data_IF_394773897854
#
_entry.id   IF_394773897854
#
_cell.length_a   1.000
_cell.length_b   1.000
_cell.length_c   1.000
_cell.angle_alpha   90.00
_cell.angle_beta   90.00
_cell.angle_gamma   90.00
#
_symmetry.space_group_name_H-M   'P 1'
#
loop_
_entity.id
_entity.type
_entity.pdbx_description
1 polymer ?
#
# COMPACT_ATOMS: atom_id res chain seq x y z
N UNK A 1 -19.18 12.81 25.29
CA UNK A 1 -17.94 11.67 24.53
C UNK A 1 -18.44 11.74 23.20
N UNK A 2 -17.99 12.56 22.06
CA UNK A 2 -17.96 12.08 20.80
C UNK A 2 -17.26 10.83 20.23
N UNK A 3 -17.94 10.07 20.03
CA UNK A 3 -17.06 8.55 19.93
C UNK A 3 -16.50 8.33 18.39
N UNK A 4 -16.74 9.41 17.35
CA UNK A 4 -16.29 8.85 16.06
C UNK A 4 -15.84 10.58 15.49
N UNK A 5 -14.33 10.78 15.71
CA UNK A 5 -13.85 12.29 14.94
C UNK A 5 -13.98 11.76 13.34
N UNK A 6 -14.45 12.39 12.02
CA UNK A 6 -14.46 12.67 11.15
C UNK A 6 -13.02 13.80 10.56
N UNK A 7 -12.05 13.45 10.02
CA UNK A 7 -11.41 14.57 9.68
C UNK A 7 -11.55 14.60 8.18
N UNK A 8 -11.55 15.83 7.45
CA UNK A 8 -11.73 15.87 5.74
C UNK A 8 -11.24 17.02 5.45
N UNK A 9 -10.59 17.68 4.14
CA UNK A 9 -9.99 18.48 3.64
C UNK A 9 -11.09 19.75 3.23
N UNK A 10 -10.83 20.63 3.50
CA UNK A 10 -11.73 21.99 3.27
C UNK A 10 -12.91 22.01 2.15
N UNK A 11 -12.30 21.27 1.22
CA UNK A 11 -12.93 20.97 -0.14
C UNK A 11 -14.13 19.66 -0.16
N UNK A 12 -13.72 18.68 0.60
CA UNK A 12 -14.40 17.59 0.91
C UNK A 12 -15.43 17.77 1.98
N UNK A 13 -14.76 18.36 3.42
CA UNK A 13 -15.63 18.90 3.88
C UNK A 13 -17.03 19.63 3.39
N UNK A 14 -16.74 20.65 2.45
CA UNK A 14 -17.70 21.25 1.67
C UNK A 14 -18.42 20.39 1.31
N UNK A 15 -18.14 19.49 0.69
CA UNK A 15 -18.85 18.49 -0.32
C UNK A 15 -19.80 17.74 0.31
N UNK A 16 -19.13 17.15 1.72
CA UNK A 16 -19.73 16.69 2.72
C UNK A 16 -21.14 17.14 3.43
N UNK A 17 -20.71 18.42 3.97
CA UNK A 17 -22.13 19.05 4.08
C UNK A 17 -22.72 19.68 3.31
N UNK A 18 -22.59 19.74 2.16
CA UNK A 18 -23.56 19.79 1.38
C UNK A 18 -24.34 18.28 0.74
N UNK A 19 -24.23 17.43 1.00
CA UNK A 19 -25.18 15.98 0.96
C UNK A 19 -25.00 15.55 -0.34
N UNK A 20 -23.44 16.19 -1.18
CA UNK A 20 -22.79 16.09 -2.66
C UNK A 20 -21.89 14.86 -2.50
N UNK A 21 -21.48 13.63 -1.84
CA UNK A 21 -20.91 12.69 -1.39
C UNK A 21 -21.34 11.62 -1.70
N UNK A 22 -20.37 10.94 -2.58
CA UNK A 22 -20.81 9.78 -3.27
C UNK A 22 -19.47 9.03 -3.12
N UNK A 23 -19.76 7.76 -2.85
CA UNK A 23 -18.63 6.97 -2.70
C UNK A 23 -17.95 6.74 -4.23
N UNK A 24 -18.53 6.89 -5.99
CA UNK A 24 -17.83 7.05 -6.81
C UNK A 24 -16.43 7.82 -7.09
N UNK A 25 -16.93 9.00 -5.89
CA UNK A 25 -15.97 10.13 -5.90
C UNK A 25 -14.64 9.59 -5.47
N UNK A 26 -14.75 8.35 -4.62
CA UNK A 26 -13.18 8.26 -3.87
C UNK A 26 -12.41 7.56 -5.03
N UNK A 27 -11.17 8.25 -5.07
CA UNK A 27 -10.61 7.90 -6.29
C UNK A 27 -9.24 7.06 -5.81
N UNK A 28 -9.09 6.98 -4.57
CA UNK A 28 -8.02 6.39 -3.95
C UNK A 28 -8.68 5.89 -2.82
N UNK A 29 -7.89 4.53 -1.79
CA UNK A 29 -7.85 4.55 -0.51
C UNK A 29 -6.25 3.69 -0.12
N UNK A 30 -5.92 4.59 0.77
CA UNK A 30 -4.19 4.38 1.66
C UNK A 30 -4.16 3.69 2.36
N UNK A 31 -3.31 2.57 2.45
CA UNK A 31 -2.50 1.50 3.42
C UNK A 31 -1.54 2.11 3.93
N UNK A 32 -0.95 2.86 5.18
CA UNK A 32 0.26 2.60 5.71
C UNK A 32 0.56 1.53 6.33
N UNK A 33 2.08 1.66 6.23
CA UNK A 33 2.42 0.31 7.28
C UNK A 33 2.71 0.38 8.28
N UNK A 34 1.63 0.20 9.15
CA UNK A 34 1.23 0.98 10.46
C UNK A 34 1.96 -0.34 11.75
N UNK A 35 2.00 -1.70 11.32
CA UNK A 35 2.46 -2.75 11.97
C UNK A 35 0.92 -2.95 12.31
N UNK A 36 0.75 -3.87 13.45
CA UNK A 36 -0.44 -4.65 13.99
C UNK A 36 -1.67 -3.98 14.24
N UNK A 37 -1.47 -2.19 14.04
CA UNK A 37 -2.32 -1.31 14.07
C UNK A 37 -3.73 -1.58 13.03
N UNK A 38 -3.60 -1.71 12.12
CA UNK A 38 -3.84 -2.04 10.65
C UNK A 38 -5.31 -2.92 11.03
N UNK A 39 -5.32 -3.77 12.32
CA UNK A 39 -6.03 -4.43 12.89
C UNK A 39 -7.15 -3.59 13.28
N UNK A 40 -6.99 -2.40 13.47
CA UNK A 40 -8.45 -1.68 14.30
C UNK A 40 -8.77 -1.02 12.90
N UNK A 41 -8.61 -1.01 11.82
CA UNK A 41 -9.15 -0.40 10.54
C UNK A 41 -9.87 -1.90 9.98
N UNK A 42 -9.85 -3.18 10.67
CA UNK A 42 -10.29 -4.19 10.00
C UNK A 42 -11.87 -4.16 10.01
N UNK A 43 -12.68 -3.63 10.81
CA UNK A 43 -14.01 -3.71 10.85
C UNK A 43 -14.62 -2.49 9.72
N UNK A 44 -13.84 -1.76 9.11
CA UNK A 44 -14.33 -0.52 8.77
C UNK A 44 -14.15 -1.19 7.02
N UNK A 45 -12.72 -1.77 7.00
CA UNK A 45 -12.40 -2.40 5.89
C UNK A 45 -13.41 -3.46 5.21
N UNK A 46 -13.98 -4.89 5.86
CA UNK A 46 -15.11 -5.16 5.67
C UNK A 46 -16.34 -4.87 5.72
N UNK A 47 -16.74 -3.68 6.16
CA UNK A 47 -17.87 -2.86 5.74
C UNK A 47 -18.20 -2.48 4.39
N UNK A 48 -16.90 -1.82 4.30
CA UNK A 48 -16.95 -0.83 2.85
C UNK A 48 -16.83 -2.74 1.75
N UNK A 49 -16.27 -3.51 2.14
CA UNK A 49 -16.18 -4.71 0.79
C UNK A 49 -17.45 -5.37 0.98
N UNK A 50 -18.42 -5.61 2.05
CA UNK A 50 -19.76 -6.13 2.24
C UNK A 50 -20.47 -4.98 1.13
N UNK A 51 -20.34 -3.68 1.89
CA UNK A 51 -21.44 -2.71 1.00
C UNK A 51 -21.11 -2.39 -0.70
N UNK A 52 -19.74 -2.94 -1.01
CA UNK A 52 -19.51 -2.52 -2.43
C UNK A 52 -19.73 -1.27 -3.17
N UNK A 53 -19.59 -0.42 -1.75
CA UNK A 53 -19.56 1.04 -2.05
C UNK A 53 -18.44 1.58 -2.79
N UNK A 54 -17.53 1.10 -2.48
CA UNK A 54 -16.15 1.77 -3.68
C UNK A 54 -15.61 1.21 -4.98
N UNK A 55 -15.38 2.14 -5.90
CA UNK A 55 -15.00 1.48 -7.38
C UNK A 55 -16.05 1.17 -8.04
N UNK A 56 -15.95 1.55 -9.32
CA UNK A 56 -16.75 0.75 -10.71
C UNK A 56 -15.97 0.30 -11.91
N UNK A 57 -16.71 -0.43 -12.71
CA UNK A 57 -15.60 -0.78 -14.00
C UNK A 57 -15.76 0.54 -14.78
N UNK A 58 -15.96 1.87 -15.06
CA UNK A 58 -15.64 3.12 -14.87
C UNK A 58 -14.32 3.70 -14.75
N UNK A 59 -14.44 3.87 -13.20
CA UNK A 59 -14.04 4.64 -12.19
C UNK A 59 -13.31 3.33 -11.57
N UNK A 60 -11.84 2.80 -11.89
CA UNK A 60 -11.42 1.71 -10.34
C UNK A 60 -11.10 2.74 -9.27
N UNK A 61 -11.27 2.38 -8.05
CA UNK A 61 -10.30 2.61 -6.99
C UNK A 61 -8.69 2.53 -7.21
N UNK A 62 -8.06 3.14 -6.67
CA UNK A 62 -6.73 3.06 -6.22
C UNK A 62 -6.52 2.29 -4.98
N UNK A 63 -6.04 1.00 -5.17
CA UNK A 63 -6.02 0.77 -3.30
C UNK A 63 -4.04 0.96 -3.50
N UNK A 64 -3.81 2.17 -2.52
CA UNK A 64 -2.00 2.46 -2.43
C UNK A 64 -1.71 2.19 -0.89
N UNK A 65 -1.45 0.64 -1.21
CA UNK A 65 -0.70 0.40 0.16
C UNK A 65 0.70 -0.22 0.34
N UNK A 66 1.39 0.00 1.75
CA UNK A 66 3.07 -0.84 1.95
C UNK A 66 2.54 -1.70 3.00
N UNK A 67 3.67 -2.99 2.79
CA UNK A 67 3.84 -3.72 4.25
C UNK A 67 2.49 -4.25 4.08
N UNK A 68 2.07 -4.54 5.08
CA UNK A 68 0.59 -4.90 5.91
C UNK A 68 -0.52 -4.16 5.14
N UNK A 69 -0.59 -2.86 5.07
CA UNK A 69 -1.40 -1.82 3.83
C UNK A 69 -1.05 -2.77 2.73
N UNK A 70 -0.58 -3.19 2.25
CA UNK A 70 -0.35 -3.45 1.10
C UNK A 70 -0.98 -5.08 0.91
N UNK A 71 -0.90 -5.81 1.77
CA UNK A 71 -1.73 -7.25 2.07
C UNK A 71 -3.20 -7.03 2.43
N UNK A 72 -3.43 -5.95 3.26
CA UNK A 72 -4.81 -5.90 3.45
C UNK A 72 -6.01 -5.58 2.53
N UNK A 73 -5.05 -5.46 1.30
CA UNK A 73 -5.54 -4.31 -0.21
C UNK A 73 -5.31 -5.66 -1.15
N UNK A 74 -4.27 -6.67 -1.25
CA UNK A 74 -4.32 -7.65 -2.34
C UNK A 74 -5.17 -8.51 -1.81
N UNK A 75 -5.72 -8.52 -0.57
CA UNK A 75 -7.02 -9.41 0.12
C UNK A 75 -7.95 -9.04 -0.96
N UNK A 76 -8.34 -7.68 -1.01
CA UNK A 76 -9.79 -7.02 -1.86
C UNK A 76 -9.83 -7.05 -2.62
N UNK A 77 -8.53 -7.67 -3.75
CA UNK A 77 -8.69 -8.01 -4.88
C UNK A 77 -8.72 -9.79 -5.50
N UNK A 78 -8.65 -10.36 -4.85
CA UNK A 78 -9.46 -11.72 -4.66
C UNK A 78 -10.74 -12.37 -4.70
N UNK A 79 -11.10 -13.19 -5.27
CA UNK A 79 -12.75 -13.54 -6.28
C UNK A 79 -13.05 -13.74 -4.73
N UNK A 80 -13.31 -13.93 -3.58
CA UNK A 80 -14.00 -14.18 -2.09
C UNK A 80 -13.24 -12.77 -1.42
N UNK A 81 -13.47 -11.71 -1.94
CA UNK A 81 -12.52 -10.83 -0.72
C UNK A 81 -13.14 -10.61 0.74
N UNK A 82 -13.98 -10.81 1.41
CA UNK A 82 -14.55 -10.91 2.67
C UNK A 82 -13.76 -12.50 3.13
N UNK A 83 -13.84 -13.75 2.58
CA UNK A 83 -13.17 -14.46 3.10
C UNK A 83 -11.40 -14.54 3.15
N UNK A 84 -10.81 -14.07 1.69
CA UNK A 84 -9.45 -13.62 2.30
C UNK A 84 -8.97 -12.88 2.93
N UNK A 85 -10.21 -11.68 2.91
CA UNK A 85 -9.80 -10.58 4.11
C UNK A 85 -9.57 -11.09 5.49
N UNK A 86 -10.60 -12.16 5.85
CA UNK A 86 -10.46 -12.62 7.02
C UNK A 86 -9.20 -13.77 7.34
N UNK A 87 -9.08 -15.20 6.31
CA UNK A 87 -7.96 -15.51 6.40
C UNK A 87 -6.81 -14.61 6.46
N UNK A 88 -6.65 -13.22 5.86
CA UNK A 88 -5.23 -12.66 6.35
C UNK A 88 -5.38 -12.38 8.06
N UNK A 89 -6.41 -12.04 8.15
CA UNK A 89 -6.71 -11.50 9.98
C UNK A 89 -6.27 -12.52 10.46
N UNK A 90 -6.85 -13.82 10.62
CA UNK A 90 -6.79 -15.00 11.70
C UNK A 90 -4.78 -15.24 11.26
N UNK A 91 -4.84 -15.59 9.94
CA UNK A 91 -3.39 -15.48 10.21
C UNK A 91 -1.95 -14.92 10.47
N UNK A 92 -2.62 -13.20 10.20
CA UNK A 92 -1.90 -12.45 10.64
C UNK A 92 -1.91 -11.97 12.16
N UNK A 93 -2.99 -12.67 13.13
CA UNK A 93 -3.06 -12.37 14.51
C UNK A 93 -2.18 -13.78 15.37
N UNK A 94 -2.61 -14.74 14.31
CA UNK A 94 -1.33 -16.21 14.63
C UNK A 94 -0.31 -16.05 14.52
N UNK A 95 0.64 -14.61 14.20
CA UNK A 95 1.65 -14.66 13.87
C UNK A 95 2.63 -15.02 14.97
N UNK A 96 3.81 -16.23 15.74
CA UNK A 96 4.38 -16.47 17.06
C UNK A 96 5.37 -14.94 17.28
N UNK A 97 4.68 -14.40 17.56
CA UNK A 97 6.17 -13.10 18.57
C UNK A 97 6.61 -13.27 19.86
N UNK A 98 7.42 -14.64 19.89
CA UNK A 98 8.14 -14.57 21.03
C UNK A 98 9.60 -14.46 21.30
N UNK A 99 9.73 -14.43 22.18
CA UNK A 99 11.43 -13.74 22.79
C UNK A 99 12.39 -14.41 22.10
N UNK A 100 12.46 -15.67 21.73
CA UNK A 100 13.40 -16.34 21.03
C UNK A 100 12.54 -16.56 19.43
N UNK A 101 11.85 -15.46 19.09
CA UNK A 101 12.07 -15.47 17.50
C UNK A 101 13.19 -14.71 16.82
N UNK A 102 13.84 -15.95 15.89
CA UNK A 102 14.99 -15.12 15.50
C UNK A 102 14.36 -14.83 13.80
N UNK A 103 15.00 -13.26 13.13
CA UNK A 103 14.80 -13.01 11.76
C UNK A 103 14.48 -14.11 10.64
N UNK A 104 14.58 -15.47 10.93
CA UNK A 104 14.04 -15.86 9.94
C UNK A 104 12.85 -16.81 10.16
N UNK A 105 12.52 -17.46 11.47
CA UNK A 105 11.46 -17.84 12.07
C UNK A 105 10.14 -16.81 11.71
N UNK A 106 10.78 -15.30 11.69
CA UNK A 106 9.83 -14.27 11.40
C UNK A 106 9.59 -14.08 10.02
N UNK A 107 10.51 -14.07 9.55
CA UNK A 107 10.37 -14.38 7.57
C UNK A 107 9.64 -15.29 7.37
N UNK A 108 9.67 -16.69 7.73
CA UNK A 108 8.91 -18.14 7.52
C UNK A 108 7.61 -17.63 8.28
N UNK A 109 7.56 -17.00 9.06
CA UNK A 109 5.64 -16.85 9.81
C UNK A 109 5.31 -15.91 8.28
N UNK A 110 5.47 -14.36 8.50
CA UNK A 110 5.19 -13.61 7.11
C UNK A 110 4.76 -14.19 5.78
N UNK A 111 5.65 -15.09 5.32
CA UNK A 111 5.32 -15.86 4.06
C UNK A 111 4.25 -16.58 4.26
N UNK A 112 4.00 -17.86 5.49
CA UNK A 112 2.76 -18.50 5.74
C UNK A 112 1.78 -17.50 5.81
N UNK A 113 1.64 -16.04 6.45
CA UNK A 113 0.46 -15.41 6.45
C UNK A 113 -0.11 -14.84 4.74
N UNK A 114 0.95 -14.73 4.26
CA UNK A 114 1.23 -14.69 2.48
C UNK A 114 0.19 -15.51 1.83
N UNK A 115 0.73 -17.09 2.14
CA UNK A 115 0.43 -17.76 1.69
C UNK A 115 -1.09 -18.19 1.79
N UNK A 116 -1.64 -18.06 3.27
CA UNK A 116 -2.78 -18.28 3.66
C UNK A 116 -3.91 -17.65 2.76
N UNK A 117 -3.65 -16.63 2.50
CA UNK A 117 -5.26 -15.47 1.48
C UNK A 117 -5.15 -15.63 0.58
N UNK A 118 -3.23 -15.32 -0.44
CA UNK A 118 -3.47 -15.63 -1.87
C UNK A 118 -2.91 -16.56 -2.02
N UNK A 119 -4.08 -16.88 -3.14
CA UNK A 119 -3.50 -18.38 -3.62
C UNK A 119 -3.10 -18.03 -5.50
N UNK A 120 -2.13 -19.10 -5.77
CA UNK A 120 -1.22 -18.75 -6.43
C UNK A 120 -1.97 -18.10 -7.81
N UNK A 121 -2.95 -19.09 -8.21
CA UNK A 121 -4.29 -18.46 -9.54
C UNK A 121 -4.69 -17.27 -9.40
N UNK A 122 -4.77 -16.32 -8.05
CA UNK A 122 -5.65 -15.49 -7.87
C UNK A 122 -4.72 -14.12 -8.20
N UNK A 123 -3.65 -14.37 -8.72
CA UNK A 123 -2.51 -13.26 -9.00
C UNK A 123 -2.72 -12.46 -10.43
N UNK A 124 -3.26 -13.23 -11.37
CA UNK A 124 -3.34 -12.56 -12.56
C UNK A 124 -5.23 -11.93 -12.32
N UNK A 125 -5.77 -12.75 -11.92
CA UNK A 125 -7.13 -12.22 -11.42
C UNK A 125 -7.50 -11.05 -10.61
N UNK A 126 -6.10 -10.87 -9.69
CA UNK A 126 -5.93 -9.76 -8.98
C UNK A 126 -5.40 -8.20 -9.68
N UNK A 127 -4.56 -8.92 -10.84
CA UNK A 127 -4.25 -7.77 -11.65
C UNK A 127 -5.29 -7.20 -12.56
N UNK A 128 -5.82 -8.21 -13.40
CA UNK A 128 -6.91 -7.74 -13.81
C UNK A 128 -8.47 -7.15 -13.46
N UNK A 129 -8.42 -6.78 -11.97
CA UNK A 129 -9.71 -6.84 -11.36
C UNK A 129 -10.37 -5.18 -12.46
N UNK A 130 -11.68 -5.58 -12.46
CA UNK A 130 -12.21 -4.39 -12.55
C UNK A 130 -12.75 -3.32 -11.75
N UNK A 131 -12.70 -3.19 -10.33
CA UNK A 131 -13.31 -2.43 -9.29
C UNK A 131 -11.84 -1.32 -8.95
N UNK A 132 -11.06 -2.67 -8.70
CA UNK A 132 -10.07 -1.94 -8.05
C UNK A 132 -8.11 -1.68 -9.07
N UNK A 133 -7.23 -1.15 -8.61
CA UNK A 133 -6.26 -1.35 -8.84
C UNK A 133 -5.34 -1.17 -7.51
N UNK A 134 -4.15 -1.92 -7.71
CA UNK A 134 -3.40 -2.01 -6.37
C UNK A 134 -2.01 -1.67 -6.81
N UNK A 135 -1.52 -0.66 -5.88
CA UNK A 135 0.13 -0.08 -5.99
C UNK A 135 0.63 -0.12 -4.55
N UNK A 136 1.49 -1.10 -4.64
CA UNK A 136 2.34 -1.47 -3.58
C UNK A 136 3.95 -0.53 -3.52
N UNK A 137 4.21 0.42 -2.25
CA UNK A 137 5.08 1.24 -1.91
C UNK A 137 5.95 -0.10 -1.47
N UNK A 138 7.34 0.20 -1.95
CA UNK A 138 8.35 -0.77 -1.27
C UNK A 138 9.41 0.14 -1.43
N UNK A 139 10.76 -0.07 0.00
CA UNK A 139 11.56 0.41 -0.13
C UNK A 139 13.36 -0.59 -0.10
N UNK A 140 13.67 -0.22 -1.32
CA UNK A 140 14.85 -1.19 -2.21
C UNK A 140 15.51 -0.04 -1.55
N UNK A 141 16.81 -1.05 -0.34
CA UNK A 141 17.92 -0.78 0.02
C UNK A 141 18.78 -0.81 -0.76
N UNK A 142 19.68 -0.15 -0.97
CA UNK A 142 20.91 -0.19 -1.86
C UNK A 142 22.38 0.11 -0.91
N UNK A 143 23.35 -0.30 -1.58
CA UNK A 143 24.71 -0.21 -1.10
C UNK A 143 24.92 -1.06 0.27
N UNK A 144 25.17 -0.57 0.99
CA UNK A 144 25.94 -0.99 2.28
C UNK A 144 24.99 -1.58 2.67
N UNK A 145 23.42 -0.77 2.87
CA UNK A 145 22.69 -1.27 3.75
C UNK A 145 21.43 -2.46 2.94
N UNK A 146 22.30 -2.61 1.87
CA UNK A 146 21.48 -4.20 0.94
C UNK A 146 22.18 -5.05 1.14
N UNK A 147 23.41 -5.30 1.98
CA UNK A 147 23.91 -6.73 2.36
C UNK A 147 23.39 -7.49 2.95
N UNK A 148 23.90 -8.77 2.51
CA UNK A 148 23.27 -9.60 3.42
C UNK A 148 24.21 -9.69 4.54
N UNK A 149 25.17 -9.52 4.61
CA UNK A 149 26.05 -9.71 5.56
C UNK A 149 25.72 -8.83 6.85
N UNK A 150 25.17 -9.25 8.11
CA UNK A 150 24.54 -8.56 9.44
C UNK A 150 25.37 -7.38 9.74
N UNK A 151 27.08 -7.40 10.00
CA UNK A 151 27.71 -6.64 10.00
C UNK A 151 27.81 -5.35 9.31
N UNK A 152 27.86 -5.50 8.14
CA UNK A 152 27.98 -4.44 6.83
C UNK A 152 26.84 -4.00 6.54
N UNK A 153 25.29 -4.52 6.68
CA UNK A 153 23.67 -4.12 6.52
C UNK A 153 23.59 -3.13 8.09
N UNK A 154 24.36 -3.27 9.40
CA UNK A 154 24.54 -2.41 10.47
C UNK A 154 25.30 -1.49 10.20
N UNK A 155 26.37 -1.20 9.99
CA UNK A 155 26.84 -0.31 9.18
C UNK A 155 26.56 0.68 8.45
N UNK A 156 25.68 0.45 6.98
CA UNK A 156 24.77 0.79 6.01
C UNK A 156 23.67 1.53 6.96
N UNK A 157 22.89 1.05 8.32
CA UNK A 157 22.05 1.50 8.66
C UNK A 157 22.80 2.58 9.66
N UNK A 158 23.58 2.59 10.74
CA UNK A 158 24.01 3.18 10.87
C UNK A 158 24.28 4.75 10.43
N UNK A 159 24.91 4.38 9.45
CA UNK A 159 25.67 5.62 8.59
C UNK A 159 23.83 6.09 8.12
N UNK A 160 23.06 5.56 7.55
CA UNK A 160 21.68 5.65 7.64
C UNK A 160 21.49 6.54 8.08
N UNK A 161 20.93 6.40 9.76
CA UNK A 161 20.17 7.11 10.70
C UNK A 161 21.33 8.25 11.31
N UNK A 162 22.57 8.08 11.15
CA UNK A 162 23.46 9.59 11.23
C UNK A 162 23.55 10.61 9.61
N UNK A 163 23.02 9.84 8.62
CA UNK A 163 22.67 11.48 7.50
C UNK A 163 21.18 11.77 7.89
N UNK A 164 20.34 10.74 7.91
CA UNK A 164 19.14 11.20 8.02
C UNK A 164 18.77 12.28 9.67
N UNK A 165 19.75 11.91 10.27
CA UNK A 165 19.33 13.27 11.46
C UNK A 165 20.19 14.52 11.43
N UNK A 166 21.25 14.72 10.26
CA UNK A 166 21.68 15.62 9.49
C UNK A 166 20.47 16.39 8.28
N UNK A 167 20.43 15.44 7.27
CA UNK A 167 19.36 15.44 6.43
C UNK A 167 18.76 14.78 6.00
N UNK A 168 17.24 14.78 6.31
CA UNK A 168 16.58 13.66 5.31
C UNK A 168 16.26 13.37 4.00
N UNK A 169 17.27 14.50 3.36
CA UNK A 169 17.63 14.14 2.10
C UNK A 169 18.45 13.27 1.67
N UNK A 170 19.30 12.86 2.71
CA UNK A 170 20.26 11.75 2.38
C UNK A 170 19.91 10.35 2.38
N UNK A 171 18.36 10.10 2.89
CA UNK A 171 17.80 9.01 2.89
C UNK A 171 17.86 8.38 1.53
N UNK A 172 17.91 9.16 0.16
CA UNK A 172 18.01 8.62 -1.08
C UNK A 172 18.94 7.97 -1.33
N UNK A 173 19.86 7.93 -0.46
CA UNK A 173 21.53 7.42 -0.66
C UNK A 173 21.17 6.55 -0.59
N UNK A 174 20.68 5.71 0.42
CA UNK A 174 20.55 4.11 0.96
C UNK A 174 19.36 3.64 0.85
N UNK A 175 18.16 3.89 0.37
CA UNK A 175 16.97 3.36 -0.06
C UNK A 175 16.55 4.43 -1.33
N UNK A 176 15.82 3.43 -1.99
CA UNK A 176 14.65 4.06 -3.12
C UNK A 176 13.29 3.63 -3.09
N UNK A 177 12.40 4.21 -3.02
CA UNK A 177 11.55 4.35 -3.12
C UNK A 177 10.46 3.41 -4.49
N UNK A 178 9.96 2.20 -4.73
CA UNK A 178 9.76 1.49 -5.47
C UNK A 178 8.25 1.83 -5.43
N UNK A 179 7.62 1.60 -6.63
CA UNK A 179 5.90 1.57 -6.58
C UNK A 179 5.52 0.59 -8.00
N UNK A 180 5.09 -0.88 -7.12
CA UNK A 180 5.14 -1.28 -8.23
C UNK A 180 3.18 -1.66 -8.17
N UNK A 181 2.35 -1.10 -9.51
CA UNK A 181 1.40 -0.66 -9.64
C UNK A 181 0.72 -1.85 -10.43
N UNK A 182 -0.74 -2.17 -10.76
CA UNK A 182 -1.44 -2.75 -11.90
C UNK A 182 -1.95 -1.71 -12.39
N UNK A 183 -2.19 -2.05 -13.68
CA UNK A 183 -2.93 -1.34 -15.10
C UNK A 183 -2.20 -0.29 -15.50
N UNK A 184 -2.85 0.43 -16.07
CA UNK A 184 -2.11 1.46 -17.78
C UNK A 184 -1.56 2.01 -17.15
N UNK A 185 -2.35 2.96 -16.32
CA UNK A 185 -1.11 4.55 -16.13
C UNK A 185 -0.88 4.45 -14.38
N UNK A 186 0.09 4.85 -14.62
CA UNK A 186 1.11 5.59 -13.28
C UNK A 186 -0.11 6.33 -12.69
N UNK A 187 0.04 6.22 -11.19
CA UNK A 187 -0.75 6.45 -10.25
C UNK A 187 -0.50 8.06 -9.74
N UNK A 188 -0.88 8.97 -10.42
CA UNK A 188 -0.10 10.34 -10.63
C UNK A 188 -0.32 11.19 -8.97
N UNK A 189 -1.77 10.90 -8.24
CA UNK A 189 -2.25 11.79 -7.29
C UNK A 189 -1.96 11.13 -6.09
N UNK A 190 -1.71 9.88 -5.90
CA UNK A 190 -1.59 9.06 -4.33
C UNK A 190 0.24 9.09 -4.23
N UNK A 191 0.84 9.34 -4.94
CA UNK A 191 2.53 9.41 -5.09
C UNK A 191 3.50 10.51 -5.05
N UNK A 192 2.09 11.89 -5.22
CA UNK A 192 3.40 13.04 -5.50
C UNK A 192 3.85 12.60 -4.17
N UNK A 193 5.76 13.42 -4.66
CA UNK A 193 7.42 13.76 -3.74
C UNK A 193 6.67 14.56 -3.04
N UNK A 194 6.72 15.02 -1.45
CA UNK A 194 7.24 15.83 -1.39
C UNK A 194 8.26 17.19 -1.86
N UNK A 195 7.93 18.56 -1.58
CA UNK A 195 8.67 19.60 -1.98
C UNK A 195 9.93 19.26 -1.85
N UNK A 196 10.64 19.08 -2.93
CA UNK A 196 12.05 18.53 -3.02
C UNK A 196 12.78 17.48 -2.56
N UNK A 197 12.00 16.37 -2.44
CA UNK A 197 12.23 14.87 -2.48
C UNK A 197 12.13 14.14 -4.50
N UNK A 198 13.34 13.56 -4.43
CA UNK A 198 13.35 12.90 -6.09
C UNK A 198 12.18 11.97 -5.97
N UNK A 199 11.70 12.00 -7.77
CA UNK A 199 10.50 11.36 -8.30
C UNK A 199 10.22 10.22 -7.54
N UNK A 200 9.64 9.18 -7.38
CA UNK A 200 9.49 7.92 -7.01
C UNK A 200 9.96 6.87 -8.38
N UNK A 201 9.95 6.07 -8.52
CA UNK A 201 10.54 4.37 -9.67
C UNK A 201 9.47 3.92 -9.20
N UNK A 202 8.49 4.19 -10.77
CA UNK A 202 7.03 2.85 -10.44
C UNK A 202 7.47 1.96 -11.40
N UNK A 203 7.23 0.77 -11.33
CA UNK A 203 7.50 -0.48 -11.99
C UNK A 203 6.31 -1.07 -12.55
N UNK A 204 5.84 -0.95 -13.60
CA UNK A 204 4.37 -1.43 -13.91
C UNK A 204 4.17 -2.91 -13.24
N UNK A 205 3.39 -3.59 -12.82
CA UNK A 205 3.41 -5.02 -12.97
C UNK A 205 2.85 -5.63 -13.77
N UNK A 206 2.34 -5.37 -15.37
CA UNK A 206 2.64 -5.69 -16.46
C UNK A 206 3.19 -5.32 -17.89
N UNK A 207 3.36 -6.03 -18.79
CA UNK A 207 3.90 -5.38 -20.12
C UNK A 207 2.63 -4.80 -20.44
N UNK A 208 2.33 -3.75 -20.57
CA UNK A 208 1.45 -3.18 -21.31
C UNK A 208 1.75 -1.51 -21.51
N UNK A 209 1.58 -1.22 -22.83
CA UNK A 209 2.01 -0.29 -24.01
C UNK A 209 1.69 1.09 -23.04
N UNK A 210 2.20 2.70 -23.44
CA UNK A 210 1.63 3.83 -22.72
C UNK A 210 0.62 3.92 -23.16
N UNK A 211 -0.62 3.95 -22.59
CA UNK A 211 -1.68 4.35 -23.14
C UNK A 211 -1.94 6.48 -22.59
N UNK A 212 -1.32 7.09 -22.91
CA UNK A 212 -1.29 8.33 -23.39
C UNK A 212 -2.73 8.94 -24.11
N UNK A 213 -3.52 9.54 -23.69
CA UNK A 213 -4.26 10.84 -24.08
C UNK A 213 -3.65 12.17 -23.31
N UNK A 214 -3.44 12.78 -24.49
CA UNK A 214 -2.81 14.02 -24.38
C UNK A 214 -4.03 14.93 -23.51
N UNK A 215 -3.73 15.57 -22.64
CA UNK A 215 -4.38 16.48 -21.97
C UNK A 215 -3.65 17.49 -22.19
N UNK A 216 -4.47 18.31 -23.06
CA UNK A 216 -3.66 19.80 -23.36
C UNK A 216 -3.72 20.94 -22.35
N UNK A 217 -2.50 20.84 -21.43
CA UNK A 217 -2.10 22.17 -20.89
C UNK A 217 -2.77 23.56 -21.61
N UNK A 218 -4.02 24.06 -21.10
CA UNK A 218 -3.87 25.87 -21.61
C UNK A 218 -3.36 26.74 -20.95
N UNK A 219 -2.77 27.24 -21.10
CA UNK A 219 -1.54 28.48 -20.95
C UNK A 219 -3.24 29.43 -20.42
#
# INVERSE_FOLDING_TARGET
MERLCIRAGRRALAMIRDGGFRFDRVAACVGPAVGPRWLVSSGFDLALLRSGALGSKSRPVLLAGSSAGAWRFAAWLQPEPEKSYRRLLDAYIGIPCDRRSTPASLKSALQEVVNAYLEDDAVPFALAHDHYRLAVTTARARHLAASETPWVQKLGLAMCYVFNRLDRRHLFRFFERVVFYSGPCRPRSAFAPASGERPWRSIPSTSSTPCWPRVPFRS
#
